data_IF_065651427446
#
_entry.id   IF_065651427446
#
_cell.length_a   1.000
_cell.length_b   1.000
_cell.length_c   1.000
_cell.angle_alpha   90.00
_cell.angle_beta   90.00
_cell.angle_gamma   90.00
#
_symmetry.space_group_name_H-M   'P 1'
#
loop_
_entity.id
_entity.type
_entity.pdbx_description
1 polymer ?
#
# COMPACT_ATOMS: atom_id res chain seq x y z
N UNK A 1 18.65 0.44 -26.35
CA UNK A 1 19.04 1.93 -25.42
C UNK A 1 17.47 2.21 -24.19
N UNK A 2 16.38 2.09 -25.17
CA UNK A 2 15.12 2.82 -24.69
C UNK A 2 14.33 1.84 -23.36
N UNK A 3 14.52 0.65 -24.18
CA UNK A 3 13.80 -0.70 -23.15
C UNK A 3 14.50 -1.30 -22.15
N UNK A 4 15.71 -1.03 -22.05
CA UNK A 4 16.51 -1.42 -20.91
C UNK A 4 16.40 -0.44 -19.78
N UNK A 5 16.28 0.99 -20.12
CA UNK A 5 15.81 2.25 -19.20
C UNK A 5 14.77 2.42 -18.79
N UNK A 6 13.59 1.78 -19.77
CA UNK A 6 12.09 2.12 -18.97
C UNK A 6 11.89 0.15 -17.96
N UNK A 7 12.79 -1.17 -18.28
CA UNK A 7 12.97 -1.72 -17.64
C UNK A 7 13.56 -1.22 -16.06
N UNK A 8 14.41 -0.62 -16.36
CA UNK A 8 15.81 -0.48 -15.14
C UNK A 8 14.36 0.27 -14.01
N UNK A 9 13.72 2.28 -14.73
CA UNK A 9 12.98 2.54 -14.12
C UNK A 9 11.53 1.91 -13.26
N UNK A 10 11.14 1.36 -14.18
CA UNK A 10 9.86 0.24 -13.39
C UNK A 10 10.03 -0.70 -12.45
N UNK A 11 11.41 -1.08 -12.77
CA UNK A 11 12.00 -1.84 -10.95
C UNK A 11 12.13 -0.81 -10.41
N UNK A 12 12.54 0.78 -9.94
CA UNK A 12 12.70 1.73 -9.46
C UNK A 12 11.36 1.84 -8.56
N UNK A 13 10.21 1.79 -9.47
CA UNK A 13 9.00 1.85 -8.67
C UNK A 13 8.09 0.80 -7.76
N UNK A 14 8.78 -0.47 -7.92
CA UNK A 14 8.46 -1.44 -7.20
C UNK A 14 9.18 -1.91 -6.37
N UNK A 15 10.79 -2.09 -6.42
CA UNK A 15 11.78 -2.00 -5.64
C UNK A 15 12.78 -1.17 -5.96
N UNK A 16 12.48 0.38 -5.24
CA UNK A 16 13.28 1.58 -5.22
C UNK A 16 14.89 1.07 -4.35
N UNK A 17 15.81 0.66 -5.17
CA UNK A 17 17.65 0.40 -4.46
C UNK A 17 18.46 1.48 -4.69
N UNK A 18 19.69 1.64 -3.76
CA UNK A 18 20.45 2.52 -4.12
C UNK A 18 20.42 3.79 -3.89
N UNK A 19 21.20 4.57 -4.28
CA UNK A 19 20.69 6.18 -4.30
C UNK A 19 19.96 6.69 -5.58
N UNK A 20 19.35 5.89 -6.33
CA UNK A 20 18.43 6.50 -7.08
C UNK A 20 17.20 5.89 -6.82
N UNK A 21 16.82 4.77 -6.14
CA UNK A 21 15.94 4.52 -5.04
C UNK A 21 15.56 5.38 -4.15
N UNK A 22 16.70 5.95 -3.12
CA UNK A 22 16.34 7.10 -1.91
C UNK A 22 15.90 8.18 -2.71
N UNK A 23 16.54 8.66 -4.21
CA UNK A 23 15.79 9.84 -5.32
C UNK A 23 14.19 9.58 -5.05
N UNK A 24 13.88 8.72 -5.80
CA UNK A 24 12.74 7.91 -5.94
C UNK A 24 11.87 8.05 -4.93
N UNK A 25 12.07 7.31 -3.65
CA UNK A 25 11.61 7.61 -2.32
C UNK A 25 11.02 8.79 -1.87
N UNK A 26 12.10 9.87 -1.83
CA UNK A 26 12.43 11.25 -1.42
C UNK A 26 11.23 11.39 -2.69
N UNK A 27 10.89 11.35 -3.55
CA UNK A 27 9.91 12.16 -4.79
C UNK A 27 8.42 11.68 -4.66
N UNK A 28 8.10 9.65 -4.45
CA UNK A 28 7.18 9.45 -3.83
C UNK A 28 6.87 9.97 -2.25
N UNK A 29 7.74 10.34 -1.74
CA UNK A 29 6.99 11.20 -0.18
C UNK A 29 6.55 12.54 -0.03
N UNK A 30 6.49 13.27 -1.26
CA UNK A 30 6.06 14.60 -1.50
C UNK A 30 5.26 14.81 -2.34
N UNK A 31 4.88 13.69 -3.50
CA UNK A 31 4.12 13.19 -4.66
C UNK A 31 2.87 12.44 -3.79
N UNK A 32 2.66 11.53 -2.93
CA UNK A 32 1.75 11.21 -2.87
C UNK A 32 0.69 11.00 -1.29
N UNK A 33 1.27 12.50 -0.96
CA UNK A 33 0.74 13.05 0.07
C UNK A 33 -0.83 13.19 0.28
N UNK A 34 -1.39 13.69 -0.73
CA UNK A 34 -2.85 13.27 -0.78
C UNK A 34 -3.59 12.48 -1.15
N UNK A 35 -2.89 11.47 -1.43
CA UNK A 35 -2.94 10.10 -2.39
C UNK A 35 -3.51 9.03 -0.45
N UNK A 36 -2.04 9.61 0.25
CA UNK A 36 -2.08 8.71 1.19
C UNK A 36 -3.40 9.37 2.47
N UNK A 37 -3.63 10.93 1.90
CA UNK A 37 -4.47 11.41 3.23
C UNK A 37 -5.72 10.98 2.97
N UNK A 38 -6.12 10.73 1.67
CA UNK A 38 -7.37 10.78 1.30
C UNK A 38 -7.71 8.90 1.82
N UNK A 39 -6.91 8.02 1.11
CA UNK A 39 -6.69 7.07 1.23
C UNK A 39 -7.09 6.22 2.59
N UNK A 40 -6.29 6.77 3.99
CA UNK A 40 -6.50 6.84 5.01
C UNK A 40 -7.99 7.88 5.80
N UNK A 41 -8.47 8.40 5.04
CA UNK A 41 -9.73 9.04 5.38
C UNK A 41 -10.95 8.09 5.13
N UNK A 42 -10.22 7.46 4.03
CA UNK A 42 -11.53 6.02 3.90
C UNK A 42 -11.71 4.34 4.97
N UNK A 43 -10.75 4.23 5.68
CA UNK A 43 -10.38 3.83 6.58
C UNK A 43 -11.03 3.76 7.89
N UNK A 44 -11.64 4.94 8.59
CA UNK A 44 -12.38 4.70 9.35
C UNK A 44 -11.87 4.52 10.84
N UNK A 45 -10.76 4.72 10.76
CA UNK A 45 -9.77 4.41 11.41
C UNK A 45 -10.48 4.57 13.20
N UNK A 46 -10.05 4.17 14.11
CA UNK A 46 -10.58 4.54 15.51
C UNK A 46 -9.07 4.43 16.63
N UNK A 47 -9.37 5.10 17.63
CA UNK A 47 -7.87 5.11 18.54
C UNK A 47 -7.33 3.93 18.43
N UNK A 48 -8.14 2.94 18.67
CA UNK A 48 -6.97 1.50 18.97
C UNK A 48 -6.78 0.55 18.24
N UNK A 49 -7.58 0.90 16.91
CA UNK A 49 -7.13 0.17 16.23
C UNK A 49 -5.85 -0.95 15.18
N UNK A 50 -5.58 -1.96 15.19
CA UNK A 50 -4.26 -2.79 15.23
C UNK A 50 -4.43 -2.50 13.15
N UNK A 51 -3.22 -1.89 12.88
CA UNK A 51 -3.70 -1.10 11.07
C UNK A 51 -2.37 -2.31 10.51
N UNK A 52 -2.58 -2.51 9.27
CA UNK A 52 -1.24 -3.29 8.37
C UNK A 52 -1.30 -2.49 7.03
N UNK A 53 -0.18 -2.10 6.62
CA UNK A 53 0.00 -1.36 5.63
C UNK A 53 0.92 -2.25 4.43
N UNK A 54 0.33 -2.86 3.27
CA UNK A 54 0.90 -3.45 2.81
C UNK A 54 1.40 -2.17 1.61
N UNK A 55 3.01 -2.29 1.59
CA UNK A 55 3.97 -1.23 0.64
C UNK A 55 4.15 0.00 0.57
N UNK A 56 4.71 0.03 2.37
CA UNK A 56 4.37 1.44 2.59
C UNK A 56 5.32 2.49 1.81
N UNK A 57 6.24 1.94 1.18
CA UNK A 57 7.07 2.74 0.21
C UNK A 57 7.97 3.96 1.84
N UNK A 58 8.54 5.42 1.45
CA UNK A 58 8.62 5.99 2.20
C UNK A 58 8.06 6.84 3.84
N UNK A 59 6.87 5.67 3.86
CA UNK A 59 6.45 5.65 5.20
C UNK A 59 5.75 7.10 5.71
N UNK A 60 4.68 7.52 4.18
CA UNK A 60 3.76 8.86 4.58
C UNK A 60 2.81 8.28 4.81
N UNK A 61 1.88 7.31 4.62
CA UNK A 61 0.65 6.75 5.19
C UNK A 61 0.77 6.33 6.27
N UNK A 62 1.81 5.54 6.28
CA UNK A 62 2.06 4.85 7.88
C UNK A 62 1.99 5.59 8.74
N UNK A 63 2.17 7.04 8.93
CA UNK A 63 2.69 8.15 9.52
C UNK A 63 1.41 8.50 9.81
N UNK A 64 0.51 9.12 9.09
CA UNK A 64 -1.10 9.39 9.21
C UNK A 64 -1.94 8.53 9.59
N UNK A 65 -1.35 6.78 9.36
CA UNK A 65 -2.58 5.77 9.80
C UNK A 65 -1.99 5.98 11.51
N UNK A 66 -1.04 6.03 12.08
CA UNK A 66 -1.16 5.76 13.05
C UNK A 66 -1.11 7.58 13.58
N UNK A 67 -1.60 8.20 13.59
CA UNK A 67 -1.59 9.75 14.34
C UNK A 67 -3.17 9.05 14.09
N UNK A 68 -3.75 8.99 13.38
CA UNK A 68 -5.34 8.38 13.22
C UNK A 68 -5.94 7.20 14.62
N UNK A 69 -4.68 5.88 14.78
CA UNK A 69 -4.64 5.08 15.68
C UNK A 69 -4.10 5.53 16.43
N UNK A 70 -3.93 6.84 17.75
CA UNK A 70 -3.55 7.35 18.60
C UNK A 70 -3.22 6.61 19.48
N UNK A 71 -4.15 5.70 20.05
CA UNK A 71 -3.85 4.29 21.23
C UNK A 71 -3.86 3.31 20.72
N UNK A 72 -3.37 3.05 18.85
CA UNK A 72 -3.69 1.38 18.56
C UNK A 72 -2.37 1.58 17.94
N UNK A 73 -2.02 0.33 17.08
CA UNK A 73 -0.47 0.01 16.65
C UNK A 73 -0.88 -0.34 14.93
N UNK A 74 0.18 0.12 14.23
CA UNK A 74 0.49 -0.06 13.19
C UNK A 74 1.79 -0.55 12.82
N UNK A 75 1.49 -1.47 12.02
CA UNK A 75 2.53 -2.58 11.20
C UNK A 75 2.37 -2.52 9.80
N UNK A 76 3.80 -2.19 9.49
CA UNK A 76 4.20 -1.69 8.02
C UNK A 76 4.63 -3.45 7.10
N UNK A 77 4.76 -3.80 5.93
CA UNK A 77 5.42 -4.76 5.08
C UNK A 77 5.98 -3.64 4.17
N UNK A 78 7.57 -3.63 3.62
CA UNK A 78 7.54 -3.55 2.14
C UNK A 78 8.66 -4.14 1.40
N UNK A 79 8.90 -4.49 0.36
CA UNK A 79 9.77 -5.28 -0.21
C UNK A 79 11.25 -4.78 -0.52
N UNK A 80 11.13 -3.47 -0.35
CA UNK A 80 12.44 -2.54 -0.50
C UNK A 80 13.13 -2.08 0.53
N UNK A 81 14.08 -2.88 0.79
CA UNK A 81 14.80 -2.69 2.05
C UNK A 81 15.44 -0.78 2.23
N UNK A 82 15.74 -0.11 0.90
CA UNK A 82 16.14 0.84 1.08
C UNK A 82 14.54 2.06 1.56
N UNK A 83 13.54 1.30 1.26
CA UNK A 83 11.92 1.97 1.96
C UNK A 83 11.79 1.65 3.28
N UNK A 84 12.14 0.70 3.59
CA UNK A 84 12.07 0.42 5.25
C UNK A 84 12.99 1.57 5.83
N UNK A 85 14.37 1.16 5.10
CA UNK A 85 14.93 2.58 6.04
C UNK A 85 14.87 3.77 6.05
N UNK A 86 13.93 4.54 4.83
CA UNK A 86 13.83 5.42 4.90
C UNK A 86 12.50 5.77 6.14
N UNK A 87 11.57 4.84 5.71
CA UNK A 87 10.35 4.72 6.44
C UNK A 87 10.59 5.24 8.03
N UNK A 88 11.65 4.28 8.79
CA UNK A 88 11.86 3.69 9.86
C UNK A 88 12.41 5.09 10.46
N UNK A 89 13.46 6.23 9.34
CA UNK A 89 14.04 7.17 10.22
C UNK A 89 12.95 8.05 10.04
N UNK A 90 11.89 8.43 9.08
CA UNK A 90 10.42 8.85 9.00
C UNK A 90 9.44 8.72 10.63
N UNK A 91 9.33 7.74 11.04
CA UNK A 91 8.45 7.57 11.62
C UNK A 91 9.05 6.62 13.20
N UNK A 92 10.31 7.37 13.44
CA UNK A 92 11.38 6.61 14.40
C UNK A 92 10.81 7.12 16.05
N UNK A 93 9.85 8.06 16.16
CA UNK A 93 9.55 8.48 17.45
C UNK A 93 7.84 7.04 17.72
N UNK A 94 7.51 7.01 16.54
CA UNK A 94 6.44 6.05 16.91
C UNK A 94 6.68 4.35 17.29
N UNK A 95 7.99 3.89 16.39
CA UNK A 95 8.62 3.03 16.50
C UNK A 95 9.37 3.20 17.92
N UNK A 96 9.54 3.68 18.36
CA UNK A 96 10.80 3.92 19.26
C UNK A 96 9.92 3.92 20.79
N UNK A 97 8.16 4.42 20.87
CA UNK A 97 7.36 4.27 21.64
C UNK A 97 6.48 2.96 21.56
N UNK A 98 7.14 2.23 20.76
CA UNK A 98 6.45 1.01 20.61
C UNK A 98 5.10 0.72 19.88
N UNK A 99 4.96 1.88 18.86
CA UNK A 99 3.26 2.03 18.61
C UNK A 99 3.11 1.42 16.74
N UNK A 100 4.56 1.41 16.37
CA UNK A 100 4.87 1.24 14.59
C UNK A 100 5.92 0.24 15.05
N UNK A 101 5.49 -0.79 13.81
CA UNK A 101 6.32 -1.57 13.85
C UNK A 101 6.78 -2.16 12.37
N UNK A 102 8.09 -1.52 11.34
CA UNK A 102 8.20 -1.42 9.69
C UNK A 102 8.93 -2.18 9.50
N UNK A 103 8.98 -3.54 8.90
CA UNK A 103 9.59 -4.94 8.15
C UNK A 103 9.58 -4.97 6.99
N UNK A 104 11.14 -5.26 6.60
CA UNK A 104 11.30 -6.01 5.27
C UNK A 104 10.53 -7.11 5.21
N UNK A 105 9.42 -7.18 4.40
CA UNK A 105 8.71 -8.90 3.81
C UNK A 105 8.03 -8.80 2.68
N UNK A 106 7.31 -9.80 2.08
CA UNK A 106 6.74 -10.46 1.12
C UNK A 106 4.59 -10.31 1.18
N UNK A 107 4.10 -9.40 0.48
CA UNK A 107 2.49 -9.66 0.79
C UNK A 107 2.41 -11.14 0.88
N UNK A 108 2.87 -12.00 -0.54
CA UNK A 108 2.51 -13.23 -0.16
C UNK A 108 2.44 -14.69 1.37
N UNK A 109 3.26 -14.02 1.88
CA UNK A 109 3.69 -14.30 3.06
C UNK A 109 4.16 -13.89 4.56
N UNK A 110 2.77 -13.18 5.44
CA UNK A 110 2.98 -12.54 6.03
C UNK A 110 3.61 -12.88 7.52
N UNK A 111 4.59 -12.64 8.36
CA UNK A 111 4.96 -12.93 9.45
C UNK A 111 4.13 -12.50 10.79
N UNK A 112 2.67 -12.47 10.58
CA UNK A 112 1.36 -12.05 11.43
C UNK A 112 0.50 -13.26 11.71
N UNK A 113 0.13 -13.21 13.01
CA UNK A 113 -0.75 -14.40 13.40
C UNK A 113 -1.85 -13.98 12.52
N UNK A 114 -3.20 -15.09 12.58
CA UNK A 114 -4.68 -14.68 11.65
C UNK A 114 -5.11 -14.03 12.48
N UNK A 115 -6.01 -13.50 12.53
CA UNK A 115 -6.83 -12.48 12.80
C UNK A 115 -5.93 -11.08 13.48
N UNK A 116 -4.93 -10.53 13.56
CA UNK A 116 -4.10 -9.78 14.05
C UNK A 116 -4.66 -8.29 13.82
N UNK A 117 -5.04 -8.45 12.64
CA UNK A 117 -5.32 -6.60 12.17
C UNK A 117 -7.29 -5.71 12.06
N UNK A 118 -7.52 -5.27 12.62
CA UNK A 118 -8.59 -4.85 12.44
C UNK A 118 -8.88 -4.06 10.63
N UNK A 119 -7.75 -3.33 10.56
CA UNK A 119 -7.86 -2.59 9.10
C UNK A 119 -6.19 -3.33 8.23
N UNK A 120 -6.28 -3.57 6.87
CA UNK A 120 -5.15 -3.44 6.68
C UNK A 120 -5.16 -2.38 4.80
N UNK A 121 -4.24 -1.95 4.61
CA UNK A 121 -4.53 -1.07 3.25
C UNK A 121 -3.27 -1.31 2.63
N UNK A 122 -3.44 -0.93 1.38
CA UNK A 122 -2.33 -0.53 0.47
C UNK A 122 -2.41 0.68 -0.67
N UNK A 123 -1.11 1.10 -0.93
CA UNK A 123 -1.23 2.20 -1.67
C UNK A 123 -0.32 2.30 -2.66
N UNK A 124 -0.23 1.79 -4.22
CA UNK A 124 0.10 1.65 -4.95
C UNK A 124 1.23 0.66 -5.05
N UNK A 125 0.80 0.03 -4.72
CA UNK A 125 1.61 -1.60 -4.27
C UNK A 125 1.27 -3.08 -5.18
N UNK A 126 -0.09 -3.10 -5.18
CA UNK A 126 -0.86 -4.11 -6.04
C UNK A 126 0.11 -4.29 -7.39
N UNK A 127 0.77 -3.06 -8.08
CA UNK A 127 1.32 -3.41 -9.16
C UNK A 127 2.15 -4.74 -9.36
N UNK A 128 2.69 -4.53 -8.12
CA UNK A 128 4.01 -5.73 -8.17
C UNK A 128 3.50 -7.18 -7.81
N UNK A 129 1.97 -7.19 -7.36
CA UNK A 129 2.24 -8.44 -6.52
C UNK A 129 2.26 -9.94 -7.29
N UNK A 130 2.81 -10.88 -7.36
CA UNK A 130 3.16 -11.67 -8.32
C UNK A 130 1.82 -12.77 -8.34
N UNK A 131 0.88 -12.94 -7.20
CA UNK A 131 -0.53 -13.14 -7.24
C UNK A 131 -1.05 -12.68 -6.65
N UNK A 132 -1.85 -11.48 -7.33
CA UNK A 132 -2.73 -10.92 -6.64
C UNK A 132 -4.11 -11.53 -5.38
N UNK A 133 -4.66 -12.67 -6.45
CA UNK A 133 -5.89 -12.66 -6.03
C UNK A 133 -4.84 -14.06 -4.13
N UNK A 134 -4.13 -14.93 -4.32
CA UNK A 134 -3.30 -15.26 -3.37
C UNK A 134 -2.65 -14.30 -2.10
N UNK A 135 -1.92 -13.09 -2.59
CA UNK A 135 -1.78 -12.34 -1.56
C UNK A 135 -2.93 -11.47 -0.98
N UNK A 136 -3.93 -11.83 -1.40
CA UNK A 136 -5.57 -10.79 -1.17
C UNK A 136 -5.76 -12.15 -0.15
N UNK A 137 -5.63 -13.11 0.17
CA UNK A 137 -6.29 -14.28 0.68
C UNK A 137 -4.88 -14.11 1.81
N UNK A 138 -3.64 -14.44 1.72
CA UNK A 138 -2.69 -14.24 2.82
C UNK A 138 -3.02 -12.64 3.75
N UNK A 139 -3.67 -11.34 3.31
CA UNK A 139 -4.00 -10.05 3.94
C UNK A 139 -5.22 -10.36 4.87
N UNK A 140 -5.98 -11.08 3.85
CA UNK A 140 -7.59 -11.59 4.33
C UNK A 140 -7.23 -12.74 5.81
N UNK A 141 -6.01 -13.56 5.82
CA UNK A 141 -5.96 -14.13 7.15
C UNK A 141 -5.52 -13.55 7.92
N UNK A 142 -4.60 -12.70 7.77
CA UNK A 142 -4.17 -11.54 9.36
C UNK A 142 -5.29 -10.43 9.62
N UNK A 143 -6.24 -10.72 8.51
CA UNK A 143 -7.62 -9.24 9.07
C UNK A 143 -8.26 -10.13 10.12
N UNK A 144 -8.53 -9.09 11.00
CA UNK A 144 -9.93 -9.67 12.02
C UNK A 144 -11.05 -10.39 11.07
N UNK A 145 -12.27 -11.09 11.70
CA UNK A 145 -13.20 -11.22 11.21
C UNK A 145 -14.05 -9.72 10.90
N UNK A 146 -14.22 -9.57 9.15
CA UNK A 146 -15.28 -7.98 9.19
C UNK A 146 -14.31 -7.03 9.38
N UNK A 147 -12.57 -7.24 9.09
CA UNK A 147 -11.54 -6.23 9.14
C UNK A 147 -12.02 -5.92 7.67
N UNK A 148 -11.59 -4.74 7.63
CA UNK A 148 -11.34 -3.81 6.18
C UNK A 148 -10.03 -4.11 5.42
N UNK A 149 -10.01 -4.06 4.27
CA UNK A 149 -9.06 -4.06 3.05
C UNK A 149 -9.42 -3.28 2.31
N UNK A 150 -8.26 -2.24 2.08
CA UNK A 150 -8.39 -0.90 1.59
C UNK A 150 -7.10 -1.10 -0.22
N UNK A 151 -7.83 -0.75 -1.28
CA UNK A 151 -6.33 -0.71 -2.21
C UNK A 151 -6.55 0.39 -2.87
N UNK A 152 -5.65 0.86 -2.69
CA UNK A 152 -5.88 2.68 -3.82
C UNK A 152 -5.02 2.44 -4.90
N UNK A 153 -5.58 2.96 -5.99
CA UNK A 153 -4.24 3.11 -7.06
C UNK A 153 -4.97 3.62 -8.33
N UNK A 154 -3.93 4.40 -8.73
CA UNK A 154 -4.27 5.31 -9.83
C UNK A 154 -4.69 4.45 -11.18
N UNK A 155 -5.56 4.91 -11.63
CA UNK A 155 -6.47 3.84 -12.96
C UNK A 155 -5.51 3.56 -13.89
N UNK A 156 -5.33 2.50 -14.43
CA UNK A 156 -4.49 2.09 -16.00
C UNK A 156 -4.15 3.37 -17.07
N UNK A 157 -5.74 3.67 -17.25
CA UNK A 157 -6.02 4.86 -18.19
C UNK A 157 -5.36 6.08 -18.17
N UNK A 158 -4.78 6.62 -16.57
CA UNK A 158 -4.73 7.53 -16.33
C UNK A 158 -3.24 8.01 -16.09
N UNK A 159 -2.64 6.40 -16.34
CA UNK A 159 -0.92 5.90 -15.59
C UNK A 159 -0.17 6.50 -17.29
N UNK A 160 0.66 7.78 -16.70
CA UNK A 160 1.58 8.48 -17.96
C UNK A 160 2.89 7.93 -18.33
N UNK A 161 3.52 7.54 -17.34
CA UNK A 161 4.75 6.98 -17.61
C UNK A 161 4.94 5.53 -18.36
N UNK A 162 5.19 5.52 -19.68
CA UNK A 162 5.72 3.93 -20.65
C UNK A 162 6.39 3.14 -19.24
N UNK A 163 5.39 1.85 -18.63
CA UNK A 163 5.79 0.83 -17.57
C UNK A 163 6.17 -0.45 -18.46
N UNK A 164 7.05 -1.60 -17.98
CA UNK A 164 7.14 -2.56 -18.62
C UNK A 164 6.11 -3.41 -17.74
N UNK A 165 5.37 -4.26 -18.60
CA UNK A 165 4.20 -4.86 -18.36
C UNK A 165 4.85 -6.69 -17.66
N UNK A 166 5.45 -6.88 -18.13
CA UNK A 166 6.46 -7.70 -17.68
C UNK A 166 7.13 -7.68 -16.02
N UNK A 167 6.86 -6.53 -15.41
CA UNK A 167 7.02 -5.58 -14.12
C UNK A 167 5.90 -5.10 -13.26
N UNK A 168 4.79 -4.89 -13.76
CA UNK A 168 4.08 -3.75 -13.35
C UNK A 168 3.10 -3.72 -14.09
N UNK A 169 1.79 -4.73 -13.61
CA UNK A 169 0.66 -4.83 -13.86
C UNK A 169 -0.11 -3.53 -13.82
N UNK A 170 -1.02 -2.80 -14.78
CA UNK A 170 -2.05 -1.64 -14.33
C UNK A 170 -2.99 -2.14 -14.36
N UNK A 171 -4.10 -1.41 -13.60
CA UNK A 171 -5.43 -2.10 -13.14
C UNK A 171 -6.45 -0.80 -13.53
N UNK A 172 -7.68 -1.13 -13.66
CA UNK A 172 -8.77 -0.28 -13.34
C UNK A 172 -9.65 -1.04 -11.85
N UNK A 173 -10.05 0.00 -10.97
CA UNK A 173 -11.16 -0.27 -9.91
C UNK A 173 -11.99 -1.81 -10.24
N UNK A 174 -12.25 -1.81 -11.41
CA UNK A 174 -13.40 -3.19 -11.19
C UNK A 174 -12.28 -4.23 -11.37
N UNK A 175 -11.39 -4.12 -11.93
CA UNK A 175 -10.52 -5.41 -11.87
C UNK A 175 -9.98 -5.85 -11.14
N UNK A 176 -9.97 -4.98 -9.88
CA UNK A 176 -9.30 -5.15 -8.29
C UNK A 176 -10.53 -5.78 -7.51
N UNK A 177 -11.40 -5.26 -7.75
CA UNK A 177 -12.85 -5.79 -7.00
C UNK A 177 -12.89 -6.87 -7.58
N UNK A 178 -12.94 -7.31 -8.77
CA UNK A 178 -12.93 -8.66 -9.63
C UNK A 178 -12.03 -9.80 -8.53
N UNK A 179 -10.90 -9.55 -8.20
CA UNK A 179 -9.61 -9.67 -7.57
C UNK A 179 -10.21 -10.18 -6.01
N UNK A 180 -10.71 -8.98 -5.46
CA UNK A 180 -11.41 -9.40 -3.87
C UNK A 180 -12.27 -10.35 -3.90
N UNK A 181 -13.10 -9.75 -4.52
CA UNK A 181 -14.42 -11.61 -4.90
C UNK A 181 -14.04 -12.65 -5.08
N UNK A 182 -12.67 -12.83 -6.18
CA UNK A 182 -11.79 -14.22 -6.29
C UNK A 182 -11.16 -14.28 -4.99
N UNK A 183 -11.00 -13.51 -4.37
CA UNK A 183 -9.97 -14.12 -2.65
C UNK A 183 -11.39 -14.19 -1.95
N UNK A 184 -12.60 -13.88 -2.24
CA UNK A 184 -13.18 -14.34 -0.87
C UNK A 184 -14.28 -12.85 0.25
N UNK A 185 -13.55 -12.18 -0.58
CA UNK A 185 -13.98 -10.45 0.26
C UNK A 185 -15.35 -10.37 -0.05
N UNK A 186 -16.15 -9.76 0.98
CA UNK A 186 -17.67 -9.16 0.83
C UNK A 186 -17.96 -7.55 0.82
N UNK A 187 -18.95 -6.90 0.58
CA UNK A 187 -19.11 -5.91 0.82
C UNK A 187 -18.09 -5.02 0.01
N UNK A 188 -17.75 -5.28 -1.26
CA UNK A 188 -17.00 -4.89 -2.37
C UNK A 188 -17.48 -2.97 -2.70
N UNK A 189 -16.53 -2.39 -2.62
CA UNK A 189 -17.16 -1.22 -3.18
C UNK A 189 -15.67 -0.71 -4.03
N UNK A 190 -15.87 0.62 -4.57
CA UNK A 190 -14.35 1.41 -5.26
C UNK A 190 -15.30 3.01 -5.01
N UNK A 191 -14.50 3.24 -4.55
CA UNK A 191 -14.61 4.87 -4.19
C UNK A 191 -13.80 5.78 -5.24
N UNK A 192 -14.17 6.64 -5.95
CA UNK A 192 -12.99 7.29 -6.57
C UNK A 192 -12.81 9.03 -6.02
N UNK A 193 -11.54 9.08 -6.21
CA UNK A 193 -11.08 11.21 -5.69
C UNK A 193 -11.61 11.96 -5.76
N UNK A 194 -12.21 13.01 -5.22
CA UNK A 194 -12.74 14.05 -6.25
C UNK A 194 -11.44 14.13 -7.01
N UNK A 195 -11.95 15.34 -8.43
CA UNK A 195 -10.69 15.44 -9.10
C UNK A 195 -9.78 17.01 -8.23
N UNK A 196 -8.36 16.29 -8.27
CA UNK A 196 -7.66 17.07 -7.62
C UNK A 196 -6.20 17.32 -8.49
N UNK A 197 -5.61 18.75 -8.75
CA UNK A 197 -4.56 18.87 -9.55
C UNK A 197 -4.18 17.66 -10.54
N UNK A 198 -5.19 17.23 -11.10
CA UNK A 198 -5.35 16.19 -11.58
C UNK A 198 -5.18 14.49 -11.81
N UNK A 199 -4.91 14.77 -10.15
CA UNK A 199 -5.06 13.14 -9.08
C UNK A 199 -6.49 12.54 -9.71
N UNK A 200 -6.66 11.32 -9.95
CA UNK A 200 -7.44 10.22 -9.81
C UNK A 200 -6.80 9.23 -9.39
N UNK A 201 -7.77 9.08 -8.49
CA UNK A 201 -7.30 7.61 -7.75
C UNK A 201 -9.11 6.56 -7.40
N UNK A 202 -8.63 5.31 -7.67
CA UNK A 202 -9.47 4.55 -7.13
C UNK A 202 -9.41 3.89 -6.34
N UNK A 203 -9.89 3.44 -4.85
CA UNK A 203 -9.58 2.54 -3.82
C UNK A 203 -10.84 1.93 -3.99
N UNK A 204 -10.75 0.15 -3.97
CA UNK A 204 -11.53 -0.51 -3.49
C UNK A 204 -11.24 -0.95 -1.98
N UNK A 205 -12.73 -0.83 -2.16
CA UNK A 205 -12.55 -1.52 0.11
C UNK A 205 -13.77 -2.61 -0.07
N UNK A 206 -13.11 -3.89 0.52
CA UNK A 206 -13.58 -4.86 1.07
C UNK A 206 -13.68 -5.28 2.42
N UNK A 207 -14.73 -6.50 2.79
CA UNK A 207 -14.84 -6.60 4.47
C UNK A 207 -14.05 -8.08 4.14
N UNK A 208 -13.46 -8.73 4.99
CA UNK A 208 -12.49 -9.97 5.01
C UNK A 208 -13.80 -11.45 5.38
#
# INVERSE_FOLDING_TARGET
>A
MRERLRRFVTRQFGNPSGLFGKFIGNRMARGNVYDAQWTVSLLDIKPHDRILEIGFGPGVSTQIASERASQGFVAGIDHSVTMVQAASQRNADAIQSGKMELKHGDVSSLQYPDASFDTAFSLHSIYFWPDPVNCLREIKRVLKPAGLLAITVQPKDKWKPKVDANIMTLYYGDEIASLFSSAGYRNIRVEVSPPEDNVFLECILGLS
#
